data_IF_661674266970
#
_entry.id   IF_661674266970
#
_cell.length_a   1.000
_cell.length_b   1.000
_cell.length_c   1.000
_cell.angle_alpha   90.00
_cell.angle_beta   90.00
_cell.angle_gamma   90.00
#
_symmetry.space_group_name_H-M   'P 1'
#
loop_
_entity.id
_entity.type
_entity.pdbx_description
1 polymer ?
#
# COMPACT_ATOMS: atom_id res chain seq x y z
N UNK A 1 96.77 -29.25 21.86
CA UNK A 1 95.34 -29.19 22.44
C UNK A 1 94.57 -28.81 21.62
N UNK A 2 93.84 -29.92 20.72
CA UNK A 2 92.50 -31.10 21.49
C UNK A 2 91.15 -30.01 21.85
N UNK A 3 89.75 -30.51 21.50
CA UNK A 3 89.44 -31.51 20.18
C UNK A 3 88.50 -30.76 19.56
N UNK A 4 88.28 -30.57 18.51
CA UNK A 4 87.33 -31.89 17.81
C UNK A 4 85.90 -31.74 17.83
N UNK A 5 84.54 -31.69 17.25
CA UNK A 5 84.40 -32.73 16.23
C UNK A 5 82.67 -32.53 15.81
N UNK A 6 82.60 -32.80 14.33
CA UNK A 6 81.09 -33.27 13.29
C UNK A 6 80.26 -32.03 12.67
N UNK A 7 79.44 -31.81 11.91
CA UNK A 7 79.82 -32.65 10.49
C UNK A 7 78.46 -32.02 9.22
N UNK A 8 78.78 -31.93 8.29
CA UNK A 8 77.68 -32.28 7.27
C UNK A 8 76.07 -31.05 7.21
N UNK A 9 76.04 -30.60 5.98
CA UNK A 9 75.12 -30.18 4.80
C UNK A 9 73.43 -30.10 5.41
N UNK A 10 73.09 -29.05 4.63
CA UNK A 10 71.48 -29.18 3.73
C UNK A 10 71.45 -28.01 3.79
N UNK A 11 71.43 -27.59 2.53
CA UNK A 11 69.80 -26.65 1.83
C UNK A 11 69.42 -26.06 2.51
N UNK A 12 69.00 -24.47 2.48
CA UNK A 12 67.78 -23.90 1.01
C UNK A 12 67.99 -22.39 1.72
N UNK A 13 68.04 -21.62 -0.24
CA UNK A 13 67.55 -20.49 -0.32
C UNK A 13 66.22 -20.55 -0.11
N UNK A 14 65.59 -19.59 1.10
CA UNK A 14 64.33 -19.15 1.47
C UNK A 14 64.65 -17.65 0.82
N UNK A 15 64.40 -17.61 -0.63
CA UNK A 15 63.73 -16.21 -1.29
C UNK A 15 62.79 -16.04 -0.20
N UNK A 16 62.31 -14.79 0.27
CA UNK A 16 61.05 -14.43 1.27
C UNK A 16 60.42 -13.55 -0.02
N UNK A 17 59.83 -13.90 -0.94
CA UNK A 17 58.41 -13.27 -1.54
C UNK A 17 57.53 -12.82 -0.63
N UNK A 18 57.74 -11.50 -0.06
CA UNK A 18 56.55 -10.71 0.50
C UNK A 18 55.31 -10.47 -0.72
N UNK A 19 54.78 -11.72 -0.61
CA UNK A 19 53.46 -11.53 -1.46
C UNK A 19 52.70 -10.48 -0.27
N UNK A 20 52.64 -9.15 -0.60
CA UNK A 20 51.93 -8.12 -0.09
C UNK A 20 50.08 -8.61 -1.07
N UNK A 21 49.38 -9.25 0.40
CA UNK A 21 48.02 -9.49 0.12
C UNK A 21 47.97 -8.38 -0.16
N UNK A 22 47.45 -7.86 -1.42
CA UNK A 22 47.00 -6.78 -2.13
C UNK A 22 44.96 -7.98 -1.81
N UNK A 23 44.17 -7.45 -0.86
CA UNK A 23 42.95 -7.54 -0.94
C UNK A 23 42.38 -6.53 -2.19
N UNK A 24 42.68 -6.31 -3.52
CA UNK A 24 41.56 -5.83 -3.93
C UNK A 24 40.65 -6.60 -3.89
N UNK A 25 39.11 -5.46 -3.24
CA UNK A 25 37.74 -5.29 -3.17
C UNK A 25 37.93 -5.85 -5.04
N UNK A 26 37.86 -7.02 -5.19
CA UNK A 26 36.87 -6.86 -6.22
C UNK A 26 35.54 -6.90 -6.07
N UNK A 27 35.17 -5.69 -5.98
CA UNK A 27 33.75 -5.30 -6.15
C UNK A 27 33.16 -6.10 -6.94
N UNK A 28 32.75 -7.53 -6.93
CA UNK A 28 31.65 -8.48 -8.22
C UNK A 28 30.99 -7.30 -8.39
N UNK A 29 30.75 -6.68 -9.82
CA UNK A 29 29.49 -5.59 -10.30
C UNK A 29 28.68 -6.96 -10.45
N UNK A 30 27.39 -6.84 -9.56
CA UNK A 30 26.35 -7.66 -9.87
C UNK A 30 25.80 -6.71 -11.00
N UNK A 31 25.75 -7.61 -11.63
CA UNK A 31 25.03 -7.80 -13.23
C UNK A 31 24.05 -8.73 -13.85
N UNK A 32 23.63 -9.12 -12.68
CA UNK A 32 22.55 -9.74 -13.34
C UNK A 32 21.35 -9.04 -12.41
N UNK A 33 20.06 -9.94 -13.13
CA UNK A 33 18.89 -9.66 -12.87
C UNK A 33 18.11 -10.13 -11.56
N UNK A 34 18.98 -11.63 -11.45
CA UNK A 34 19.08 -12.14 -10.65
C UNK A 34 19.23 -11.88 -9.07
N UNK A 35 20.63 -11.23 -9.21
CA UNK A 35 21.23 -10.35 -8.03
C UNK A 35 20.04 -9.10 -7.57
N UNK A 36 19.33 -8.56 -9.14
CA UNK A 36 18.73 -7.49 -8.09
C UNK A 36 17.36 -8.04 -7.39
N UNK A 37 17.29 -9.44 -7.84
CA UNK A 37 16.09 -9.80 -7.15
C UNK A 37 16.80 -10.06 -5.70
N UNK A 38 17.47 -10.33 -5.36
CA UNK A 38 18.27 -10.90 -4.22
C UNK A 38 18.22 -10.35 -3.18
N UNK A 39 18.55 -8.82 -4.13
CA UNK A 39 19.08 -7.18 -3.17
C UNK A 39 16.98 -6.15 -2.65
N UNK A 40 16.27 -7.30 -3.58
CA UNK A 40 14.79 -6.76 -3.68
C UNK A 40 14.26 -7.81 -2.36
N UNK A 41 14.79 -8.93 -2.15
CA UNK A 41 14.20 -9.55 -1.23
C UNK A 41 15.07 -9.23 0.34
N UNK A 42 15.85 -9.19 0.09
CA UNK A 42 16.44 -8.01 1.59
C UNK A 42 15.78 -6.99 1.80
N UNK A 43 15.65 -6.06 0.80
CA UNK A 43 15.22 -5.22 1.20
C UNK A 43 14.13 -4.88 1.84
N UNK A 44 13.09 -6.24 1.09
CA UNK A 44 11.23 -6.07 1.30
C UNK A 44 11.52 -6.96 3.06
N UNK A 45 12.60 -7.41 2.95
CA UNK A 45 13.00 -8.19 4.91
C UNK A 45 13.46 -7.11 5.60
N UNK A 46 13.97 -6.26 5.69
CA UNK A 46 14.72 -4.93 6.34
C UNK A 46 13.42 -3.71 6.26
N UNK A 47 12.71 -3.57 5.14
CA UNK A 47 11.70 -2.53 5.21
C UNK A 47 10.31 -3.07 6.41
N UNK A 48 10.05 -4.23 6.37
CA UNK A 48 9.42 -5.25 6.70
C UNK A 48 9.50 -5.33 8.26
N UNK A 49 11.22 -4.89 8.44
CA UNK A 49 11.33 -5.79 10.19
C UNK A 49 11.19 -4.62 11.46
N UNK A 50 9.98 -4.08 12.02
CA UNK A 50 9.33 -3.08 12.31
C UNK A 50 8.83 -3.51 13.48
N UNK A 51 8.73 -5.10 14.27
CA UNK A 51 8.27 -5.72 15.41
C UNK A 51 8.50 -5.73 16.33
N UNK A 52 8.26 -5.34 17.57
CA UNK A 52 8.97 -5.53 19.08
C UNK A 52 7.69 -6.49 19.58
N UNK A 53 8.24 -7.32 19.93
CA UNK A 53 7.06 -8.51 20.51
C UNK A 53 5.49 -8.55 19.54
N UNK A 54 6.16 -8.83 18.79
CA UNK A 54 4.58 -8.91 17.79
C UNK A 54 3.78 -8.11 17.51
N UNK A 55 4.18 -6.37 17.78
CA UNK A 55 3.52 -5.05 17.94
C UNK A 55 4.17 -4.29 16.70
N UNK A 56 3.82 -3.54 15.97
CA UNK A 56 4.82 -2.59 14.92
C UNK A 56 5.29 -1.36 15.87
N UNK A 57 6.62 -1.12 15.57
CA UNK A 57 7.48 -0.70 16.43
C UNK A 57 7.53 0.72 15.36
N UNK A 58 7.35 2.17 15.82
CA UNK A 58 7.64 2.99 14.99
C UNK A 58 8.36 4.17 16.35
N UNK A 59 8.66 3.31 17.24
CA UNK A 59 9.57 4.37 18.54
C UNK A 59 10.72 5.13 17.71
N UNK A 60 10.67 6.56 18.07
CA UNK A 60 11.72 6.94 17.28
C UNK A 60 13.36 6.45 17.71
N UNK A 61 13.53 5.48 18.50
CA UNK A 61 15.09 4.76 18.47
C UNK A 61 14.77 3.49 17.44
N UNK A 62 13.93 3.11 17.16
CA UNK A 62 12.99 2.11 15.97
C UNK A 62 13.89 2.39 14.63
N UNK A 63 13.37 3.50 14.46
CA UNK A 63 12.93 4.27 13.17
C UNK A 63 14.31 5.13 12.57
N UNK A 64 14.92 5.09 14.09
CA UNK A 64 16.24 5.77 13.91
C UNK A 64 17.30 5.13 13.22
N UNK A 65 16.87 3.77 13.89
CA UNK A 65 17.91 2.47 13.79
C UNK A 65 18.03 2.02 12.20
N UNK A 66 16.22 1.95 11.66
CA UNK A 66 16.02 1.52 10.26
C UNK A 66 16.91 2.52 9.38
N UNK A 67 16.86 3.88 9.83
CA UNK A 67 17.23 5.17 8.73
C UNK A 67 18.85 4.60 8.43
N UNK A 68 19.49 4.81 10.02
CA UNK A 68 20.84 4.80 9.96
C UNK A 68 21.34 3.37 9.25
N UNK A 69 20.69 2.27 9.09
CA UNK A 69 21.06 0.96 8.27
C UNK A 69 20.49 1.18 6.92
N UNK A 70 19.39 1.84 6.69
CA UNK A 70 19.26 2.25 5.32
C UNK A 70 20.27 2.62 4.22
N UNK A 71 21.34 3.32 4.52
CA UNK A 71 22.14 3.38 3.33
C UNK A 71 23.06 2.27 2.55
N UNK A 72 23.23 1.15 3.76
CA UNK A 72 23.70 -0.46 3.67
C UNK A 72 22.62 -1.02 1.78
N UNK A 73 21.35 -0.72 1.68
CA UNK A 73 20.67 -0.74 0.16
C UNK A 73 20.86 -0.32 -1.01
N UNK A 74 20.26 1.26 -0.06
CA UNK A 74 20.75 2.22 -1.55
C UNK A 74 22.21 1.83 -1.89
N UNK A 75 23.32 1.66 -1.39
CA UNK A 75 24.29 1.33 -1.70
C UNK A 75 25.05 0.31 -3.00
N UNK A 76 23.62 -0.80 -2.14
CA UNK A 76 23.89 -1.97 -2.94
C UNK A 76 22.88 -2.05 -4.07
N UNK A 77 21.72 -1.27 -4.85
CA UNK A 77 21.39 -1.10 -5.42
C UNK A 77 22.19 0.11 -6.99
N UNK A 78 23.14 1.40 -5.93
CA UNK A 78 24.05 1.98 -6.92
C UNK A 78 25.00 1.62 -7.71
N UNK A 79 25.12 0.21 -6.81
CA UNK A 79 26.25 -0.64 -7.87
C UNK A 79 25.90 -1.51 -8.92
N UNK A 80 24.89 -1.45 -9.10
CA UNK A 80 24.44 -2.63 -10.12
C UNK A 80 24.39 -1.43 -11.83
N UNK A 81 25.39 -1.85 -12.76
CA UNK A 81 25.78 -1.58 -13.91
C UNK A 81 24.12 -2.02 -14.52
N UNK A 82 22.86 -1.31 -15.33
CA UNK A 82 21.97 -1.61 -16.07
C UNK A 82 22.27 -1.56 -17.53
N UNK A 83 23.26 -1.21 -17.97
CA UNK A 83 24.03 -1.12 -19.33
C UNK A 83 23.48 -2.51 -20.33
N UNK A 84 23.27 -2.37 -21.24
CA UNK A 84 22.60 -3.51 -21.89
C UNK A 84 21.26 -4.81 -21.39
N UNK A 85 20.90 -4.33 -20.13
CA UNK A 85 19.69 -4.73 -19.81
C UNK A 85 18.60 -4.48 -20.93
N UNK A 86 17.54 -5.49 -20.83
CA UNK A 86 16.53 -5.76 -21.34
C UNK A 86 15.15 -4.20 -20.69
N UNK A 87 14.35 -4.14 -21.64
CA UNK A 87 13.25 -3.00 -20.89
C UNK A 87 12.75 -3.99 -19.07
N UNK A 88 11.87 -5.17 -19.59
CA UNK A 88 11.89 -5.44 -18.35
C UNK A 88 12.48 -5.95 -16.76
N UNK A 89 14.11 -5.59 -17.54
CA UNK A 89 14.96 -5.76 -16.14
C UNK A 89 15.51 -4.18 -15.73
N UNK A 90 15.48 -3.42 -16.66
CA UNK A 90 15.55 -1.50 -16.13
C UNK A 90 14.35 -1.39 -15.40
N UNK A 91 12.85 -1.91 -15.91
CA UNK A 91 11.45 -1.57 -15.14
C UNK A 91 11.87 -1.80 -13.87
N UNK A 92 12.37 -2.99 -13.59
CA UNK A 92 12.58 -4.05 -12.05
C UNK A 92 13.51 -3.31 -11.70
N UNK A 93 14.57 -2.82 -11.91
CA UNK A 93 15.50 -1.56 -11.16
C UNK A 93 14.83 -0.28 -10.50
N UNK A 94 14.22 0.47 -11.69
CA UNK A 94 13.67 1.63 -11.30
C UNK A 94 12.13 1.49 -9.97
N UNK A 95 11.97 0.05 -10.16
CA UNK A 95 10.62 -0.23 -9.10
C UNK A 95 11.45 -0.26 -7.88
N UNK A 96 12.50 -0.92 -7.99
CA UNK A 96 13.14 -1.39 -6.52
C UNK A 96 14.06 0.15 -5.89
N UNK A 97 14.36 0.95 -6.85
CA UNK A 97 15.02 2.43 -6.65
C UNK A 97 13.71 3.13 -5.83
N UNK A 98 12.33 2.93 -6.69
CA UNK A 98 11.70 4.04 -5.97
C UNK A 98 11.03 3.64 -4.90
N UNK A 99 10.75 2.26 -4.29
CA UNK A 99 10.64 2.12 -3.37
C UNK A 99 11.84 2.33 -1.90
N UNK A 100 13.08 2.38 -2.56
CA UNK A 100 13.97 2.93 -1.32
C UNK A 100 13.79 4.31 -1.71
N UNK A 101 13.67 5.21 -2.53
CA UNK A 101 12.85 6.59 -2.36
C UNK A 101 11.89 6.64 -1.37
N UNK A 102 10.89 6.11 -1.70
CA UNK A 102 9.42 5.92 -0.44
C UNK A 102 10.03 6.19 0.36
N UNK A 103 10.90 5.27 0.88
CA UNK A 103 11.26 4.81 2.69
C UNK A 103 12.07 6.18 3.23
N UNK A 104 13.11 6.29 2.36
CA UNK A 104 13.46 7.63 2.06
C UNK A 104 12.97 9.01 2.90
N UNK A 105 11.89 9.07 1.82
CA UNK A 105 11.01 10.78 1.93
C UNK A 105 9.68 10.20 2.89
N UNK A 106 9.38 8.79 3.36
CA UNK A 106 9.11 8.72 4.38
C UNK A 106 9.60 8.86 5.83
N UNK A 107 11.19 8.72 5.95
CA UNK A 107 11.87 9.16 6.92
C UNK A 107 12.38 10.49 6.96
N UNK A 108 12.34 11.66 5.76
CA UNK A 108 12.83 12.90 6.10
C UNK A 108 11.61 13.72 5.49
N UNK A 109 10.34 13.40 5.56
CA UNK A 109 9.61 14.23 4.97
C UNK A 109 8.18 14.29 5.45
N UNK A 110 7.79 12.77 4.68
CA UNK A 110 6.17 12.50 5.21
C UNK A 110 6.28 12.09 7.01
N UNK A 111 7.17 11.62 7.46
CA UNK A 111 6.92 10.56 8.67
C UNK A 111 5.93 10.06 9.23
N UNK A 112 5.34 9.53 8.91
CA UNK A 112 3.57 9.32 9.13
C UNK A 112 3.47 9.10 10.39
N UNK A 113 4.29 8.25 11.29
CA UNK A 113 4.40 7.56 12.31
C UNK A 113 4.42 8.90 13.58
N UNK A 114 4.79 10.26 13.16
CA UNK A 114 4.84 11.05 14.22
C UNK A 114 3.96 12.18 13.61
N UNK A 115 3.67 12.43 12.03
CA UNK A 115 2.70 13.39 11.57
C UNK A 115 0.82 13.08 11.71
N UNK A 116 0.97 11.83 11.45
CA UNK A 116 -0.78 11.21 10.98
C UNK A 116 -1.05 10.07 12.05
N UNK A 117 -1.93 10.57 13.00
CA UNK A 117 -2.84 10.20 13.70
C UNK A 117 -3.71 8.47 13.10
N UNK A 118 -3.92 8.66 11.67
CA UNK A 118 -4.77 8.08 10.60
C UNK A 118 -3.75 6.79 10.42
N UNK A 119 -2.44 7.19 10.22
CA UNK A 119 -1.12 5.89 10.60
C UNK A 119 -1.31 4.51 11.51
N UNK A 120 -1.99 5.28 12.52
CA UNK A 120 -2.25 3.95 13.80
C UNK A 120 -3.67 3.04 13.53
N UNK A 121 -4.85 3.30 12.51
CA UNK A 121 -5.87 2.40 12.27
C UNK A 121 -5.07 1.28 11.33
N UNK A 122 -5.53 0.49 12.26
CA UNK A 122 -4.63 -0.75 11.45
C UNK A 122 -5.77 -2.04 11.34
N UNK A 123 -7.14 -1.80 11.72
CA UNK A 123 -8.74 -2.52 11.69
C UNK A 123 -9.23 -1.91 10.08
N UNK A 124 -9.16 -3.01 9.10
CA UNK A 124 -9.89 -2.88 8.14
C UNK A 124 -10.73 -4.03 7.43
N UNK A 125 -11.93 -3.36 7.41
CA UNK A 125 -13.24 -4.28 6.74
C UNK A 125 -13.76 -4.85 5.34
N UNK A 126 -12.92 -4.16 4.58
CA UNK A 126 -12.71 -3.92 2.87
C UNK A 126 -12.02 -4.27 2.21
N UNK A 127 -11.70 -5.10 1.27
CA UNK A 127 -10.51 -5.30 0.66
C UNK A 127 -10.13 -3.66 -0.16
N UNK A 128 -8.90 -3.27 -0.29
CA UNK A 128 -8.67 -2.23 -1.29
C UNK A 128 -8.75 -2.27 -2.92
N UNK A 129 -9.54 -1.42 -3.52
CA UNK A 129 -9.48 -1.42 -4.89
C UNK A 129 -8.33 -1.98 -5.70
N UNK A 130 -7.71 -1.81 -5.02
CA UNK A 130 -5.95 -1.50 -5.27
C UNK A 130 -5.01 -2.60 -4.79
N UNK A 131 -3.79 -2.98 -5.41
CA UNK A 131 -2.81 -3.78 -4.87
C UNK A 131 -2.76 -3.79 -3.01
N UNK A 132 -2.66 -2.30 -2.83
CA UNK A 132 -2.59 -2.49 -1.35
C UNK A 132 -3.39 -1.03 -0.79
N UNK A 133 -3.21 -0.91 0.12
CA UNK A 133 -4.35 0.14 0.93
C UNK A 133 -3.69 1.43 0.04
N UNK A 134 -4.30 2.60 0.44
CA UNK A 134 -3.82 3.81 -0.64
C UNK A 134 -3.36 4.62 0.44
N UNK A 135 -2.04 5.44 0.79
CA UNK A 135 -1.97 6.45 1.94
C UNK A 135 -0.69 5.79 2.54
N UNK A 136 -0.47 6.40 3.34
CA UNK A 136 0.76 5.75 4.70
C UNK A 136 0.16 4.58 5.33
N UNK A 137 0.13 2.86 5.20
CA UNK A 137 -0.74 2.15 6.53
C UNK A 137 0.54 2.23 7.00
N UNK A 138 0.62 1.80 8.39
CA UNK A 138 1.44 0.61 9.26
C UNK A 138 0.97 -1.03 9.06
N UNK A 139 2.67 -1.03 9.11
CA UNK A 139 2.45 -2.34 9.24
C UNK A 139 1.65 -3.11 10.27
N UNK A 140 1.42 -4.83 10.14
CA UNK A 140 -0.06 -5.44 11.46
C UNK A 140 -1.36 -4.82 11.25
N UNK A 141 -1.43 -4.93 9.69
CA UNK A 141 -2.93 -4.85 9.78
C UNK A 141 -3.73 -6.37 10.05
N UNK A 142 -5.24 -5.57 10.18
CA UNK A 142 -5.76 -6.59 10.67
C UNK A 142 -7.04 -6.71 9.72
N UNK A 143 -6.44 -7.14 8.49
CA UNK A 143 -7.75 -7.40 7.30
C UNK A 143 -8.95 -8.45 7.56
N UNK A 144 -9.71 -7.68 7.99
CA UNK A 144 -11.24 -8.73 8.53
C UNK A 144 -12.35 -9.08 7.31
N UNK A 145 -11.68 -8.34 6.09
CA UNK A 145 -12.22 -8.97 4.69
C UNK A 145 -11.67 -10.19 4.22
N UNK A 146 -11.04 -10.91 4.81
CA UNK A 146 -9.94 -12.02 4.47
C UNK A 146 -10.20 -13.53 5.37
N UNK A 147 -11.39 -13.12 6.03
CA UNK A 147 -12.10 -14.14 6.70
C UNK A 147 -13.24 -14.43 6.43
N UNK A 148 -13.58 -15.87 6.02
CA UNK A 148 -14.78 -16.39 6.58
C UNK A 148 -15.31 -17.00 7.72
N UNK A 149 -16.91 -16.36 7.45
CA UNK A 149 -17.54 -16.37 8.23
C UNK A 149 -18.66 -17.72 8.59
N UNK A 150 -19.30 -18.08 9.64
CA UNK A 150 -18.44 -18.42 10.80
C UNK A 150 -16.98 -18.88 11.06
N UNK A 151 -16.00 -18.00 11.88
CA UNK A 151 -14.63 -17.69 11.94
C UNK A 151 -14.12 -19.55 12.17
N UNK A 152 -13.09 -20.19 12.10
CA UNK A 152 -12.62 -21.17 12.61
C UNK A 152 -12.12 -20.73 13.73
N UNK A 153 -11.29 -22.06 14.20
CA UNK A 153 -10.72 -21.95 15.61
C UNK A 153 -9.50 -21.67 15.34
N UNK A 154 -8.38 -21.44 14.12
CA UNK A 154 -7.19 -21.15 13.49
C UNK A 154 -7.49 -19.17 13.21
N UNK A 155 -8.88 -19.13 12.63
CA UNK A 155 -8.68 -17.64 12.59
C UNK A 155 -9.30 -16.88 13.93
N UNK A 156 -9.78 -17.82 14.04
CA UNK A 156 -10.32 -16.93 15.90
C UNK A 156 -9.13 -16.35 16.93
N UNK A 157 -7.68 -17.68 16.66
CA UNK A 157 -6.60 -17.50 17.55
C UNK A 157 -6.26 -16.24 16.44
N UNK A 158 -5.98 -16.16 15.28
CA UNK A 158 -5.56 -15.38 14.75
C UNK A 158 -5.85 -13.77 14.69
N UNK A 159 -7.30 -13.74 14.49
CA UNK A 159 -7.63 -12.65 14.71
C UNK A 159 -7.24 -12.19 15.81
N UNK A 160 -7.73 -12.87 16.80
CA UNK A 160 -7.76 -12.14 18.62
C UNK A 160 -6.02 -12.42 18.61
N UNK A 161 -4.51 -12.27 17.84
CA UNK A 161 -4.03 -12.12 18.09
C UNK A 161 -3.40 -10.58 17.48
N UNK A 162 -3.77 -10.83 16.40
CA UNK A 162 -4.16 -8.93 15.56
C UNK A 162 -4.51 -8.15 16.33
N UNK A 163 -5.62 -8.33 16.98
CA UNK A 163 -6.86 -7.02 17.69
C UNK A 163 -5.65 -7.00 18.69
N UNK A 164 -5.03 -7.88 19.48
CA UNK A 164 -3.99 -7.82 20.77
C UNK A 164 -3.47 -6.58 20.64
N UNK A 165 -2.70 -6.64 19.42
CA UNK A 165 -1.92 -5.65 19.04
C UNK A 165 -2.08 -4.30 19.20
N UNK A 166 -3.75 -3.88 18.85
CA UNK A 166 -4.46 -2.50 18.88
C UNK A 166 -3.87 -1.50 20.37
N UNK A 167 -4.23 -2.13 20.90
CA UNK A 167 -3.86 -1.68 22.53
C UNK A 167 -2.45 -0.62 22.70
N UNK A 168 -1.53 -1.61 22.66
CA UNK A 168 -0.20 -0.98 22.77
C UNK A 168 0.00 -0.30 21.36
N UNK A 169 -0.13 -0.87 20.31
CA UNK A 169 0.29 0.14 19.33
C UNK A 169 -0.27 1.45 19.76
N UNK A 170 -1.69 1.98 19.71
CA UNK A 170 -2.25 3.38 20.14
C UNK A 170 -1.68 3.96 21.22
N UNK A 171 -1.10 3.10 22.02
CA UNK A 171 -0.38 3.70 23.29
C UNK A 171 0.94 4.21 23.36
N UNK A 172 1.69 3.74 21.77
CA UNK A 172 3.01 4.09 21.53
C UNK A 172 2.46 5.03 20.28
N UNK A 173 1.68 5.08 19.74
CA UNK A 173 1.27 6.36 19.32
C UNK A 173 1.06 7.91 20.10
N UNK A 174 0.51 7.89 21.13
CA UNK A 174 0.71 8.81 21.95
C UNK A 174 1.52 9.44 22.46
N UNK A 175 3.14 9.01 21.63
CA UNK A 175 3.97 9.07 22.42
C UNK A 175 4.86 9.98 21.37
N UNK A 176 4.39 8.94 19.78
CA UNK A 176 5.21 8.88 18.61
C UNK A 176 4.57 10.82 17.80
N UNK A 177 3.80 10.78 18.14
CA UNK A 177 2.42 11.90 17.58
C UNK A 177 2.98 13.23 18.12
N UNK A 178 3.62 14.12 17.06
CA UNK A 178 4.73 15.32 17.96
C UNK A 178 3.99 16.23 16.69
N UNK A 179 3.32 16.23 15.58
CA UNK A 179 3.35 16.85 14.35
C UNK A 179 2.22 17.89 15.01
N UNK A 180 1.95 18.61 14.22
CA UNK A 180 1.26 19.49 14.28
C UNK A 180 0.18 19.93 13.18
N UNK A 181 0.28 19.17 12.03
CA UNK A 181 -1.03 18.88 10.91
C UNK A 181 -2.49 19.06 11.48
N UNK A 182 -3.15 20.44 11.09
CA UNK A 182 -4.60 20.01 11.91
C UNK A 182 -5.50 19.36 11.51
N UNK A 183 -5.26 19.07 9.87
CA UNK A 183 -6.07 18.57 9.07
C UNK A 183 -5.89 17.36 8.97
N UNK A 184 -4.43 16.63 9.64
CA UNK A 184 -4.18 15.14 9.13
C UNK A 184 -4.57 14.59 10.78
N UNK A 185 -4.67 15.49 12.08
CA UNK A 185 -5.59 14.96 13.25
C UNK A 185 -7.09 15.24 12.98
N UNK A 186 -7.69 15.93 12.20
CA UNK A 186 -8.61 15.76 11.92
C UNK A 186 -9.49 14.62 11.20
N UNK A 187 -8.70 13.61 9.88
CA UNK A 187 -8.82 12.75 9.69
C UNK A 187 -8.51 11.72 10.00
N UNK A 188 -7.43 12.01 11.14
CA UNK A 188 -6.93 10.67 12.08
C UNK A 188 -8.19 10.46 12.82
N UNK A 189 -8.79 11.40 13.72
CA UNK A 189 -10.02 11.26 14.32
C UNK A 189 -11.52 10.49 13.57
N UNK A 190 -11.16 10.52 12.49
CA UNK A 190 -12.17 9.94 11.67
C UNK A 190 -12.12 8.62 11.16
N UNK A 191 -10.59 8.50 11.09
CA UNK A 191 -10.35 7.07 10.86
C UNK A 191 -10.30 6.26 11.97
N UNK A 192 -9.75 6.89 13.46
CA UNK A 192 -10.20 5.80 14.00
C UNK A 192 -11.66 5.47 14.87
N UNK A 193 -12.33 7.08 14.48
CA UNK A 193 -13.73 6.86 14.71
C UNK A 193 -14.75 5.75 13.50
N UNK A 194 -13.94 5.27 12.53
CA UNK A 194 -14.57 4.09 11.51
C UNK A 194 -13.85 2.76 11.95
N UNK A 195 -12.78 2.89 12.56
CA UNK A 195 -12.26 1.43 13.47
C UNK A 195 -13.03 1.44 14.77
N UNK A 196 -13.29 2.09 15.31
CA UNK A 196 -14.34 2.34 16.59
C UNK A 196 -15.61 1.23 15.85
N UNK A 197 -16.25 1.81 15.19
CA UNK A 197 -17.68 0.85 14.51
C UNK A 197 -17.45 -0.10 13.83
N UNK A 198 -16.25 -0.29 13.14
CA UNK A 198 -15.85 -1.57 12.82
C UNK A 198 -15.39 -2.83 13.58
N UNK A 199 -15.26 -2.67 14.58
CA UNK A 199 -14.64 -3.00 16.22
C UNK A 199 -16.33 -3.04 16.43
N UNK A 200 -17.05 -2.93 16.90
CA UNK A 200 -18.36 -2.68 17.43
C UNK A 200 -19.10 -4.18 16.48
N UNK A 201 -18.82 -3.62 15.03
CA UNK A 201 -19.57 -4.40 13.78
C UNK A 201 -19.40 -5.84 14.27
N UNK A 202 -17.93 -6.08 14.08
CA UNK A 202 -16.85 -6.90 14.49
C UNK A 202 -17.66 -7.84 15.42
N UNK A 203 -18.17 -7.21 17.36
CA UNK A 203 -18.30 -7.59 17.95
C UNK A 203 -19.76 -8.43 18.01
N UNK A 204 -20.39 -7.83 16.92
CA UNK A 204 -22.35 -8.18 16.52
C UNK A 204 -22.12 -9.07 16.09
N UNK A 205 -20.81 -9.30 15.43
CA UNK A 205 -21.09 -10.70 14.01
C UNK A 205 -20.51 -11.62 15.17
N UNK A 206 -19.83 -11.44 16.32
CA UNK A 206 -18.91 -12.83 16.62
C UNK A 206 -19.30 -13.10 18.26
N UNK A 207 -20.21 -12.63 18.59
CA UNK A 207 -20.54 -12.18 19.86
C UNK A 207 -20.25 -13.59 20.80
N UNK A 208 -21.16 -14.38 20.22
CA UNK A 208 -21.33 -16.47 20.70
C UNK A 208 -20.43 -16.57 19.92
N UNK A 209 -19.20 -16.30 19.21
CA UNK A 209 -17.95 -17.32 19.25
C UNK A 209 -16.95 -17.64 19.76
N UNK A 210 -16.68 -17.06 20.49
CA UNK A 210 -15.31 -17.37 21.61
C UNK A 210 -15.40 -15.95 22.63
N UNK A 211 -15.15 -16.28 23.89
CA UNK A 211 -14.88 -15.07 24.85
C UNK A 211 -13.58 -14.41 24.65
N UNK A 212 -12.69 -15.22 24.28
CA UNK A 212 -11.31 -14.60 24.10
C UNK A 212 -11.27 -13.51 22.99
N UNK A 213 -12.03 -14.12 21.77
CA UNK A 213 -12.16 -13.16 20.40
C UNK A 213 -13.00 -11.90 21.34
N UNK A 214 -14.13 -12.17 22.12
CA UNK A 214 -15.04 -10.85 22.30
C UNK A 214 -14.36 -10.11 23.33
N UNK A 215 -13.74 -10.77 24.31
CA UNK A 215 -12.07 -9.81 24.95
C UNK A 215 -11.43 -9.26 24.23
N UNK A 216 -10.96 -9.57 23.11
CA UNK A 216 -9.64 -8.65 22.66
C UNK A 216 -10.75 -7.86 21.62
N UNK A 217 -11.76 -7.75 21.10
CA UNK A 217 -12.51 -6.77 20.23
C UNK A 217 -12.71 -5.70 21.57
N UNK A 218 -13.59 -6.19 22.37
CA UNK A 218 -13.98 -4.93 23.15
C UNK A 218 -12.58 -4.42 24.33
N UNK A 219 -11.10 -4.94 24.19
CA UNK A 219 -9.93 -4.01 24.87
C UNK A 219 -9.34 -3.09 23.49
N UNK A 220 -9.53 -3.84 22.29
CA UNK A 220 -9.28 -2.62 21.37
C UNK A 220 -9.88 -1.86 20.96
N UNK A 221 -11.57 -1.64 21.17
CA UNK A 221 -12.24 -0.92 21.19
C UNK A 221 -12.24 -0.06 22.12
N UNK A 222 -12.15 -0.68 23.30
CA UNK A 222 -11.68 0.81 24.50
C UNK A 222 -10.70 1.47 23.98
N UNK A 223 -9.70 1.12 23.42
CA UNK A 223 -8.15 1.67 23.37
C UNK A 223 -8.29 2.48 22.34
N UNK A 224 -8.99 2.22 21.26
CA UNK A 224 -9.54 3.11 20.05
C UNK A 224 -10.22 4.16 20.55
N UNK A 225 -11.48 4.11 20.96
CA UNK A 225 -11.97 5.24 22.16
C UNK A 225 -11.41 6.06 22.78
N UNK A 226 -10.31 5.80 23.89
CA UNK A 226 -9.52 6.05 24.56
C UNK A 226 -8.77 7.58 23.91
N UNK A 227 -8.03 6.11 22.80
CA UNK A 227 -7.48 7.48 21.47
C UNK A 227 -8.14 8.57 20.70
N UNK A 228 -9.26 8.52 20.66
CA UNK A 228 -9.75 9.53 20.08
C UNK A 228 -10.02 10.48 20.57
N UNK A 229 -10.21 9.83 22.04
CA UNK A 229 -10.56 11.29 22.98
C UNK A 229 -9.27 12.04 23.49
N UNK A 230 -8.25 11.16 23.17
CA UNK A 230 -7.10 11.97 23.34
C UNK A 230 -7.03 12.97 22.26
N UNK A 231 -7.02 12.13 21.03
CA UNK A 231 -6.68 13.19 19.76
C UNK A 231 -7.97 14.59 19.82
N UNK A 232 -8.89 14.06 20.44
CA UNK A 232 -9.59 15.49 20.19
C UNK A 232 -9.04 16.15 21.36
N UNK A 233 -8.83 15.67 22.28
CA UNK A 233 -8.03 16.85 23.91
C UNK A 233 -7.03 17.52 23.00
N UNK A 234 -6.16 17.25 22.03
CA UNK A 234 -4.75 17.59 21.59
C UNK A 234 -5.39 18.73 20.07
N UNK A 235 -6.37 17.98 19.75
CA UNK A 235 -6.94 19.06 18.35
C UNK A 235 -6.95 20.31 18.84
N UNK A 236 -7.53 21.04 19.42
CA UNK A 236 -7.39 22.38 19.96
C UNK A 236 -6.25 22.99 19.35
N UNK A 237 -5.04 22.15 20.27
CA UNK A 237 -3.55 22.75 19.98
C UNK A 237 -3.15 22.43 18.28
N UNK A 238 -3.20 21.80 17.77
CA UNK A 238 -2.57 21.60 16.48
C UNK A 238 -3.12 22.77 15.25
N UNK A 239 -2.27 23.79 14.74
CA UNK A 239 -2.34 24.76 13.95
C UNK A 239 -1.33 24.86 13.04
N UNK A 240 -0.84 24.02 12.37
CA UNK A 240 0.37 23.41 11.13
C UNK A 240 -0.51 23.58 10.42
N UNK A 241 0.59 23.16 8.61
CA UNK A 241 -0.14 22.66 7.60
C UNK A 241 -0.10 21.24 7.13
N UNK A 242 -0.95 20.46 6.70
CA UNK A 242 -0.64 19.12 6.00
C UNK A 242 0.42 19.27 4.96
N UNK A 243 0.69 20.04 4.03
CA UNK A 243 1.81 20.28 2.77
C UNK A 243 2.83 20.03 3.10
N UNK A 244 3.25 19.08 2.23
CA UNK A 244 4.81 19.08 2.06
C UNK A 244 5.53 20.09 1.52
N UNK A 245 5.24 20.88 0.77
CA UNK A 245 5.55 21.68 -0.20
C UNK A 245 6.12 21.35 -1.78
N UNK A 246 6.34 22.60 -2.35
CA UNK A 246 6.33 21.96 -3.83
C UNK A 246 7.64 21.25 -4.51
N UNK A 247 8.80 21.52 -3.30
CA UNK A 247 9.69 21.04 -4.21
C UNK A 247 9.80 19.33 -4.06
N UNK A 248 9.28 19.46 -2.55
CA UNK A 248 9.24 17.97 -1.77
C UNK A 248 7.97 17.57 -2.78
N UNK A 249 7.12 17.49 -3.06
CA UNK A 249 6.11 17.05 -4.19
C UNK A 249 6.84 16.59 -5.25
N UNK A 250 7.53 17.66 -6.10
CA UNK A 250 7.81 17.47 -7.13
C UNK A 250 8.93 16.45 -7.26
N UNK A 251 9.66 15.79 -6.34
CA UNK A 251 10.82 15.51 -6.00
C UNK A 251 9.89 13.61 -5.60
N UNK A 252 8.98 13.63 -4.69
CA UNK A 252 8.32 12.75 -4.45
C UNK A 252 7.59 12.25 -5.78
N UNK A 253 7.11 12.83 -6.97
CA UNK A 253 6.15 12.44 -8.07
C UNK A 253 7.41 11.69 -8.63
N UNK A 254 8.23 12.24 -9.07
CA UNK A 254 9.30 11.85 -9.99
C UNK A 254 10.02 11.01 -9.85
N UNK A 255 10.09 10.90 -8.20
CA UNK A 255 11.34 9.62 -7.69
C UNK A 255 10.79 8.75 -7.18
N UNK A 256 9.26 8.70 -6.55
CA UNK A 256 8.29 7.55 -6.06
C UNK A 256 7.51 6.87 -6.91
N UNK A 257 6.66 7.42 -7.29
CA UNK A 257 5.80 7.59 -8.21
C UNK A 257 5.36 7.63 -10.30
N UNK A 258 7.02 7.95 -10.23
CA UNK A 258 7.96 7.70 -11.12
C UNK A 258 6.88 9.13 -12.83
N UNK A 259 6.31 9.48 -11.97
CA UNK A 259 5.27 10.68 -12.62
C UNK A 259 7.02 11.72 -13.24
N UNK A 260 6.52 12.10 -14.72
CA UNK A 260 7.59 12.99 -15.51
C UNK A 260 7.30 14.60 -15.13
N UNK A 261 5.94 14.53 -15.00
CA UNK A 261 5.77 16.44 -14.94
C UNK A 261 5.61 16.75 -12.81
N UNK A 262 5.95 17.96 -13.01
CA UNK A 262 5.95 18.67 -11.77
C UNK A 262 4.18 18.95 -11.84
N UNK A 263 4.08 19.45 -10.29
CA UNK A 263 3.43 19.51 -9.79
C UNK A 263 2.49 21.17 -11.11
N UNK A 264 3.12 21.75 -10.92
CA UNK A 264 2.77 22.64 -11.82
C UNK A 264 2.02 22.24 -13.48
N UNK A 265 2.59 21.42 -13.62
CA UNK A 265 1.99 21.01 -15.36
C UNK A 265 1.10 20.11 -14.77
N UNK A 266 0.85 19.24 -13.32
CA UNK A 266 -0.31 18.26 -13.43
C UNK A 266 -1.67 19.48 -13.28
N UNK A 267 -1.11 20.44 -12.58
CA UNK A 267 -2.01 21.65 -11.82
C UNK A 267 -2.98 22.29 -13.45
N UNK A 268 -1.73 22.26 -14.17
CA UNK A 268 -2.11 22.73 -15.10
C UNK A 268 -2.96 21.97 -16.15
N UNK A 269 -2.61 21.17 -16.38
CA UNK A 269 -3.56 19.84 -16.79
C UNK A 269 -4.84 19.62 -16.63
N UNK A 270 -4.86 19.23 -15.12
CA UNK A 270 -6.32 19.44 -14.59
C UNK A 270 -6.95 20.55 -14.86
N UNK A 271 -6.50 21.67 -14.26
CA UNK A 271 -6.95 22.95 -14.67
C UNK A 271 -7.95 22.95 -16.27
N UNK A 272 -7.47 22.45 -17.29
CA UNK A 272 -7.47 21.94 -18.57
C UNK A 272 -8.33 21.19 -18.64
N UNK A 273 -8.78 20.17 -18.08
CA UNK A 273 -9.37 18.96 -17.78
C UNK A 273 -10.94 19.07 -17.42
N UNK A 274 -11.17 19.95 -16.28
CA UNK A 274 -11.78 20.21 -15.49
C UNK A 274 -12.76 21.11 -16.18
N UNK A 275 -12.21 22.36 -17.26
CA UNK A 275 -13.08 23.35 -17.93
C UNK A 275 -13.48 22.08 -19.10
N UNK A 276 -13.03 21.45 -19.49
CA UNK A 276 -13.48 19.93 -20.81
C UNK A 276 -14.64 19.70 -20.10
N UNK A 277 -14.45 18.47 -19.07
CA UNK A 277 -15.27 18.27 -18.46
C UNK A 277 -16.83 19.04 -18.24
N UNK A 278 -16.50 20.23 -17.44
CA UNK A 278 -17.97 21.47 -17.44
C UNK A 278 -18.37 21.40 -18.66
N UNK A 279 -17.50 21.79 -19.65
CA UNK A 279 -18.40 22.13 -21.12
C UNK A 279 -18.86 20.74 -21.42
N UNK A 280 -18.00 19.41 -21.56
CA UNK A 280 -19.67 18.55 -22.11
C UNK A 280 -20.05 18.12 -20.95
N UNK A 281 -20.39 18.01 -19.90
CA UNK A 281 -21.73 18.09 -19.39
C UNK A 281 -22.55 18.90 -19.30
N UNK A 282 -22.44 19.98 -19.88
CA UNK A 282 -23.33 21.62 -20.08
C UNK A 282 -23.72 20.90 -22.02
N UNK A 283 -23.04 20.57 -22.63
CA UNK A 283 -23.47 19.98 -23.81
C UNK A 283 -24.56 18.79 -23.63
N UNK A 284 -23.80 17.78 -22.63
CA UNK A 284 -24.78 16.75 -22.61
C UNK A 284 -26.13 17.17 -21.91
N UNK A 285 -25.77 17.72 -21.12
CA UNK A 285 -27.32 18.18 -20.57
C UNK A 285 -28.38 19.07 -21.17
N UNK A 286 -28.12 19.58 -22.15
CA UNK A 286 -28.91 20.40 -23.18
C UNK A 286 -29.19 19.21 -24.19
N UNK A 287 -28.27 18.35 -24.96
CA UNK A 287 -28.82 17.87 -26.01
C UNK A 287 -29.89 16.36 -25.20
N UNK A 288 -29.68 16.50 -24.29
CA UNK A 288 -30.77 15.83 -22.97
C UNK A 288 -31.74 16.63 -22.41
N UNK A 289 -32.17 17.50 -22.24
CA UNK A 289 -32.79 18.41 -21.69
C UNK A 289 -34.30 17.71 -21.94
N UNK A 290 -34.86 17.29 -22.98
CA UNK A 290 -36.11 16.87 -23.14
C UNK A 290 -36.28 15.30 -22.54
N UNK A 291 -35.73 14.94 -22.11
CA UNK A 291 -35.34 13.32 -21.76
C UNK A 291 -35.80 13.28 -20.03
N UNK A 292 -36.29 12.39 -19.67
CA UNK A 292 -36.89 12.07 -18.80
C UNK A 292 -35.84 12.33 -17.74
N UNK A 293 -35.91 12.55 -16.32
CA UNK A 293 -34.72 12.46 -15.11
C UNK A 293 -34.50 10.82 -15.23
N UNK A 294 -33.04 10.55 -15.41
CA UNK A 294 -32.65 9.25 -14.24
C UNK A 294 -33.14 8.99 -12.81
N UNK A 295 -33.67 8.33 -13.12
CA UNK A 295 -34.59 7.80 -11.47
C UNK A 295 -33.59 6.36 -11.12
N UNK A 296 -32.92 6.59 -9.30
CA UNK A 296 -33.00 5.57 -8.65
C UNK A 296 -33.71 4.32 -8.75
N UNK A 297 -32.97 3.51 -8.99
CA UNK A 297 -34.00 1.76 -8.36
C UNK A 297 -34.66 1.44 -7.80
N UNK A 298 -35.88 1.58 -7.96
CA UNK A 298 -36.81 1.62 -6.88
C UNK A 298 -36.92 0.27 -5.67
N UNK A 299 -36.59 -1.03 -5.93
CA UNK A 299 -36.64 -1.82 -5.09
C UNK A 299 -34.97 -2.99 -5.10
N UNK A 300 -34.91 -3.43 -3.93
CA UNK A 300 -33.58 -4.91 -3.98
C UNK A 300 -33.87 -5.77 -5.14
N UNK A 301 -35.34 -6.00 -5.89
CA UNK A 301 -35.20 -7.01 -7.05
C UNK A 301 -34.48 -6.34 -8.00
N UNK A 302 -35.36 -5.09 -8.45
CA UNK A 302 -34.74 -4.04 -9.50
C UNK A 302 -33.10 -3.83 -9.45
N UNK A 303 -32.75 -3.61 -7.95
CA UNK A 303 -31.03 -3.44 -8.01
C UNK A 303 -30.60 -4.74 -8.53
N UNK A 304 -30.40 -5.78 -7.47
CA UNK A 304 -29.77 -6.99 -7.73
C UNK A 304 -29.80 -7.17 -9.34
N UNK A 305 -31.17 -7.23 -10.13
CA UNK A 305 -31.52 -7.73 -11.70
C UNK A 305 -30.16 -6.62 -12.42
N UNK A 306 -30.58 -5.20 -12.43
CA UNK A 306 -29.77 -4.46 -13.11
C UNK A 306 -28.16 -4.71 -12.65
N UNK A 307 -27.74 -4.92 -11.91
CA UNK A 307 -26.24 -4.47 -11.58
C UNK A 307 -25.99 -5.82 -11.86
N UNK A 308 -26.37 -7.23 -11.55
CA UNK A 308 -26.36 -8.31 -12.31
C UNK A 308 -26.21 -8.43 -14.14
N UNK A 309 -27.10 -7.70 -14.84
CA UNK A 309 -27.15 -7.53 -16.07
C UNK A 309 -26.25 -6.45 -16.55
N UNK A 310 -25.67 -5.65 -15.98
CA UNK A 310 -24.55 -4.95 -16.09
C UNK A 310 -23.22 -5.36 -16.39
N UNK A 311 -22.85 -6.11 -15.65
CA UNK A 311 -21.70 -7.00 -15.21
C UNK A 311 -21.70 -7.77 -16.83
N UNK A 312 -22.79 -8.79 -17.75
CA UNK A 312 -22.58 -9.19 -18.15
C UNK A 312 -22.82 -8.83 -19.77
N UNK A 313 -23.61 -7.14 -19.67
CA UNK A 313 -23.29 -6.26 -20.71
C UNK A 313 -21.93 -5.86 -21.05
N UNK A 314 -21.53 -5.43 -19.95
CA UNK A 314 -19.96 -4.89 -19.69
C UNK A 314 -19.05 -6.46 -20.20
N UNK A 315 -19.10 -6.99 -19.76
CA UNK A 315 -17.89 -8.34 -20.51
C UNK A 315 -18.26 -8.67 -21.97
N UNK A 316 -19.76 -8.66 -22.67
CA UNK A 316 -20.22 -9.16 -23.35
C UNK A 316 -19.46 -7.75 -24.58
N UNK A 317 -19.74 -6.20 -24.20
CA UNK A 317 -18.77 -5.55 -24.99
C UNK A 317 -17.68 -5.62 -25.15
N UNK A 318 -16.79 -5.95 -23.95
CA UNK A 318 -15.34 -5.80 -24.48
C UNK A 318 -15.14 -6.95 -25.21
N UNK A 319 -15.32 -8.22 -25.29
CA UNK A 319 -15.34 -9.53 -26.18
C UNK A 319 -16.13 -9.07 -27.64
N UNK A 320 -16.84 -8.54 -27.83
CA UNK A 320 -17.89 -8.28 -29.06
C UNK A 320 -17.01 -6.84 -30.06
N UNK A 321 -16.46 -6.05 -29.10
CA UNK A 321 -15.89 -5.06 -29.62
C UNK A 321 -13.80 -5.41 -29.68
N UNK A 322 -13.65 -6.37 -29.01
CA UNK A 322 -12.38 -6.63 -28.97
C UNK A 322 -11.30 -5.66 -28.59
N UNK A 323 -11.97 -5.21 -27.12
CA UNK A 323 -11.24 -3.88 -26.37
C UNK A 323 -10.34 -4.59 -26.02
N UNK A 324 -9.94 -5.70 -25.12
CA UNK A 324 -8.92 -6.11 -24.23
C UNK A 324 -9.02 -7.64 -24.17
N UNK A 325 -8.18 -8.74 -24.24
CA UNK A 325 -8.03 -10.13 -24.04
C UNK A 325 -8.33 -10.86 -23.01
N UNK A 326 -9.79 -11.07 -23.33
CA UNK A 326 -10.60 -11.17 -22.13
C UNK A 326 -9.73 -12.87 -21.27
N UNK A 327 -10.24 -12.86 -20.10
CA UNK A 327 -9.41 -13.40 -19.39
C UNK A 327 -10.78 -14.20 -18.49
N UNK A 328 -10.51 -15.79 -18.69
CA UNK A 328 -11.61 -16.62 -17.43
C UNK A 328 -12.61 -15.81 -16.02
N UNK A 329 -11.32 -15.57 -15.26
CA UNK A 329 -11.33 -14.85 -14.22
C UNK A 329 -12.41 -13.27 -14.39
N UNK A 330 -12.07 -13.04 -15.54
CA UNK A 330 -12.97 -11.37 -15.37
C UNK A 330 -14.27 -11.41 -15.04
N UNK A 331 -15.11 -11.85 -15.78
CA UNK A 331 -16.81 -12.00 -15.16
C UNK A 331 -16.85 -11.75 -13.71
N UNK A 332 -15.97 -13.02 -13.48
CA UNK A 332 -16.14 -13.59 -11.77
C UNK A 332 -15.62 -12.50 -10.71
N UNK A 333 -14.20 -11.83 -11.61
CA UNK A 333 -14.06 -10.59 -10.44
C UNK A 333 -14.81 -9.28 -10.57
N UNK A 334 -15.20 -9.31 -11.13
CA UNK A 334 -16.87 -8.07 -11.16
C UNK A 334 -18.17 -8.43 -10.29
N UNK A 335 -18.42 -9.88 -10.43
CA UNK A 335 -19.42 -10.49 -9.87
C UNK A 335 -19.20 -10.54 -8.42
N UNK A 336 -18.19 -10.46 -8.02
CA UNK A 336 -17.57 -10.47 -6.36
C UNK A 336 -17.58 -9.16 -6.45
N UNK A 337 -18.05 -8.00 -6.83
CA UNK A 337 -17.96 -6.61 -6.33
C UNK A 337 -19.13 -6.10 -6.55
N UNK A 338 -20.28 -6.57 -7.07
CA UNK A 338 -21.84 -6.38 -6.81
C UNK A 338 -21.82 -5.79 -5.46
N UNK A 339 -22.23 -4.67 -4.80
CA UNK A 339 -22.07 -4.55 -3.79
C UNK A 339 -23.59 -4.93 -2.94
N UNK A 340 -23.59 -5.20 -1.66
CA UNK A 340 -25.21 -5.48 -1.47
C UNK A 340 -26.61 -4.45 -1.91
N UNK A 341 -27.50 -4.32 -2.05
CA UNK A 341 -29.19 -3.47 -2.33
C UNK A 341 -28.55 -2.86 -0.58
N UNK A 342 -28.80 -1.26 -0.35
CA UNK A 342 -28.71 -0.59 0.87
C UNK A 342 -29.88 0.16 0.49
N UNK A 343 -31.33 0.63 1.33
CA UNK A 343 -32.16 0.97 1.01
C UNK A 343 -32.04 2.74 1.80
N UNK A 344 -30.54 3.11 2.10
CA UNK A 344 -30.64 3.91 3.48
C UNK A 344 -30.19 5.43 2.50
N UNK A 345 -30.68 6.70 2.75
CA UNK A 345 -30.60 7.62 2.52
C UNK A 345 -29.93 8.84 3.23
N UNK A 346 -28.99 9.78 3.05
CA UNK A 346 -28.90 10.09 1.46
C UNK A 346 -27.56 9.04 1.16
N UNK A 347 -27.63 8.44 -0.04
CA UNK A 347 -26.80 7.81 -0.53
C UNK A 347 -25.16 8.31 -1.22
N UNK A 348 -24.06 7.87 -0.38
CA UNK A 348 -22.76 7.96 -0.47
C UNK A 348 -22.84 8.13 -2.72
N UNK A 349 -21.72 9.16 -3.15
CA UNK A 349 -21.44 9.35 -4.32
C UNK A 349 -21.69 8.37 -5.35
N UNK A 350 -20.63 7.27 -4.79
CA UNK A 350 -20.19 6.06 -5.99
C UNK A 350 -22.16 5.20 -5.73
N UNK A 351 -22.59 4.95 -4.32
CA UNK A 351 -24.06 4.29 -5.05
C UNK A 351 -24.71 5.57 -5.64
N UNK A 352 -24.78 6.41 -5.52
CA UNK A 352 -25.83 7.21 -6.28
C UNK A 352 -25.99 6.99 -7.45
N UNK A 353 -24.53 6.48 -8.32
CA UNK A 353 -24.16 6.23 -9.38
C UNK A 353 -24.85 5.15 -9.97
N UNK A 354 -24.76 4.35 -9.21
CA UNK A 354 -24.89 3.05 -9.37
C UNK A 354 -26.43 2.24 -9.30
N UNK A 355 -27.06 3.38 -8.30
CA UNK A 355 -28.22 3.17 -8.35
C UNK A 355 -28.52 3.87 -9.48
N UNK A 356 -28.41 4.74 -9.78
CA UNK A 356 -28.95 5.25 -11.93
C UNK A 356 -28.65 4.92 -12.66
N UNK A 357 -27.41 3.79 -12.76
CA UNK A 357 -27.57 3.28 -13.84
C UNK A 357 -25.79 2.43 -13.63
N UNK A 358 -26.34 1.11 -13.37
CA UNK A 358 -24.53 0.60 -12.42
C UNK A 358 -23.48 0.43 -13.57
N UNK A 359 -23.59 0.21 -14.64
CA UNK A 359 -23.22 0.41 -16.05
C UNK A 359 -21.88 1.52 -16.26
N UNK A 360 -22.26 2.66 -15.62
CA UNK A 360 -21.10 3.93 -15.64
C UNK A 360 -20.51 3.32 -14.64
N UNK A 361 -20.18 2.65 -13.48
CA UNK A 361 -19.27 2.22 -12.49
C UNK A 361 -18.53 1.02 -12.97
N UNK A 362 -18.90 0.15 -13.68
CA UNK A 362 -18.36 -1.10 -14.30
C UNK A 362 -17.17 -0.36 -15.56
N UNK A 363 -17.77 -0.24 -16.42
CA UNK A 363 -16.04 0.50 -16.66
C UNK A 363 -15.09 0.61 -15.64
N UNK A 364 -15.11 1.71 -14.63
CA UNK A 364 -14.28 2.11 -13.98
C UNK A 364 -13.94 1.03 -12.98
N UNK A 365 -14.33 -0.30 -12.64
CA UNK A 365 -14.01 -1.80 -12.07
C UNK A 365 -13.34 -2.37 -12.50
N UNK A 366 -11.97 -2.03 -13.74
CA UNK A 366 -11.26 -2.38 -13.99
C UNK A 366 -10.21 -2.93 -13.33
N UNK A 367 -10.15 -2.09 -12.06
CA UNK A 367 -9.09 -2.05 -11.10
C UNK A 367 -9.12 -4.03 -10.40
N UNK A 368 -10.55 -3.86 -10.44
CA UNK A 368 -10.67 -5.85 -10.11
C UNK A 368 -10.14 -7.09 -11.02
N UNK A 369 -9.97 -6.62 -12.60
CA UNK A 369 -9.19 -7.27 -12.65
C UNK A 369 -7.76 -7.47 -13.21
N UNK A 370 -7.78 -5.98 -12.37
CA UNK A 370 -5.81 -6.12 -12.04
C UNK A 370 -5.64 -6.87 -10.66
N UNK A 371 -6.55 -7.02 -9.95
CA UNK A 371 -6.09 -7.70 -8.28
C UNK A 371 -6.63 -9.28 -8.69
N UNK A 372 -7.58 -9.60 -10.00
CA UNK A 372 -7.66 -10.83 -10.31
C UNK A 372 -6.06 -11.54 -10.87
N UNK A 373 -5.92 -10.57 -11.94
CA UNK A 373 -4.70 -10.65 -12.55
C UNK A 373 -3.73 -11.23 -11.67
N UNK A 374 -3.32 -10.38 -10.45
CA UNK A 374 -1.99 -10.47 -9.78
C UNK A 374 -2.34 -11.92 -8.80
N UNK A 375 -3.67 -12.27 -8.66
CA UNK A 375 -3.96 -13.58 -8.05
C UNK A 375 -3.63 -15.12 -9.03
N UNK A 376 -4.24 -14.53 -9.93
CA UNK A 376 -4.58 -15.72 -10.97
C UNK A 376 -3.54 -15.97 -12.50
N UNK A 377 -2.82 -14.88 -12.46
CA UNK A 377 -1.38 -14.88 -13.53
C UNK A 377 -0.60 -13.89 -13.09
N UNK A 378 -0.27 -14.03 -11.72
CA UNK A 378 0.92 -13.31 -10.92
C UNK A 378 2.23 -13.13 -12.28
N UNK A 379 2.60 -11.49 -12.60
CA UNK A 379 3.62 -11.61 -13.58
C UNK A 379 5.15 -12.31 -12.75
N UNK A 380 5.70 -12.76 -14.12
CA UNK A 380 6.87 -14.01 -14.09
C UNK A 380 8.04 -13.30 -12.95
N UNK A 381 7.90 -11.43 -12.64
CA UNK A 381 8.72 -11.65 -11.70
C UNK A 381 8.74 -10.66 -10.67
N UNK A 382 9.55 -11.42 -9.56
CA UNK A 382 9.05 -11.30 -8.68
C UNK A 382 9.36 -9.61 -7.69
N UNK A 383 9.48 -9.34 -7.97
CA UNK A 383 9.53 -7.62 -8.11
C UNK A 383 8.06 -6.56 -8.38
N UNK A 384 7.55 -8.03 -9.28
CA UNK A 384 5.87 -7.16 -10.24
C UNK A 384 4.84 -8.12 -9.70
N UNK A 385 5.47 -9.43 -9.48
CA UNK A 385 4.48 -10.42 -8.90
C UNK A 385 3.45 -9.40 -7.21
N UNK A 386 4.07 -8.83 -6.56
CA UNK A 386 3.21 -8.25 -5.27
C UNK A 386 3.51 -7.24 -5.49
N UNK A 387 2.25 -6.82 -4.54
CA UNK A 387 1.80 -5.47 -4.42
C UNK A 387 3.13 -4.56 -4.23
N UNK A 388 3.51 -3.31 -4.68
CA UNK A 388 4.77 -2.16 -4.98
C UNK A 388 4.28 -1.35 -3.55
N UNK A 389 5.38 -1.18 -2.47
CA UNK A 389 5.13 0.25 -1.47
C UNK A 389 4.81 1.42 -2.26
N UNK A 390 4.43 2.08 -1.07
CA UNK A 390 4.62 3.48 -0.92
C UNK A 390 3.84 3.72 -2.19
N UNK A 391 2.53 2.87 -2.68
CA UNK A 391 1.14 3.45 -3.87
C UNK A 391 2.36 3.45 -5.33
N UNK A 392 3.24 3.22 -5.26
CA UNK A 392 3.89 3.64 -6.75
C UNK A 392 3.12 3.24 -7.88
N UNK A 393 2.30 2.15 -7.62
CA UNK A 393 1.18 1.48 -8.49
C UNK A 393 0.31 2.86 -9.01
N UNK A 394 -0.15 3.77 -8.24
CA UNK A 394 -1.65 4.10 -8.43
C UNK A 394 -1.89 5.12 -9.08
N UNK A 395 -0.85 5.32 -9.92
CA UNK A 395 -1.16 5.89 -11.41
C UNK A 395 -1.01 5.14 -12.41
N UNK A 396 -1.22 4.20 -12.35
CA UNK A 396 -1.21 2.90 -13.35
C UNK A 396 -2.55 2.39 -13.17
N UNK A 397 -2.50 2.01 -12.09
CA UNK A 397 -3.67 1.44 -11.43
C UNK A 397 -5.16 2.42 -11.71
N UNK A 398 -5.10 3.66 -10.94
CA UNK A 398 -6.33 4.51 -10.90
C UNK A 398 -6.56 5.23 -12.75
N UNK A 399 -5.03 5.38 -12.98
CA UNK A 399 -4.94 6.03 -14.28
C UNK A 399 -5.65 4.95 -15.55
N UNK A 400 -6.13 3.49 -15.07
CA UNK A 400 -6.51 2.68 -16.07
C UNK A 400 -7.76 2.54 -16.18
N UNK A 401 -8.32 2.36 -14.98
CA UNK A 401 -9.99 2.20 -14.64
C UNK A 401 -10.55 3.83 -14.86
N UNK A 402 -9.51 4.94 -14.97
CA UNK A 402 -10.40 6.00 -15.48
C UNK A 402 -10.46 6.72 -16.71
#
# INVERSE_FOLDING_TARGET
>A
MMKKIIAVQIMLLMLGTIITCNKSSDVSIMNSHSSLVELYHDWRAFQGDLFTDGVPDYSDERMKKQYDEFPVYKNRLANFDTTGWSIPHRIDYHLVLAEMNGLDFDHRVIKPWKRSPAFYGIIWDSQSDTPAHEGSVAHGLVELWEYDYPLSDADIIKLTQGLRTVSPFLVQAKINLTGNARDLWRGGIHRMESQSRTLADLLDKTMDTSEILTAAINDAKIATDDFITWLETKLSSKQGKSGIGIDNYNWYLKNVHLVPYSWKEIETMMRRELVRAHSSLKLEEHRNQDLPPLIPMASKEEYDKKTHASVTEFISLLKDRDIVSLKDYMDQALRERISPYSPIEPREFFSEVIFHDPMVMRTHFYHWFDLARMRDEPHSSPIRSNPLLYNIWDSRSEGLAT
#
